data_IF_157894371141
#
_entry.id   IF_157894371141
#
_cell.length_a   1.000
_cell.length_b   1.000
_cell.length_c   1.000
_cell.angle_alpha   90.00
_cell.angle_beta   90.00
_cell.angle_gamma   90.00
#
_symmetry.space_group_name_H-M   'P 1'
#
loop_
_entity.id
_entity.type
_entity.pdbx_description
1 polymer ?
#
# COMPACT_ATOMS: atom_id res chain seq x y z
N UNK A 1 17.15 1.40 16.72
CA UNK A 1 16.48 0.30 16.27
C UNK A 1 15.00 0.21 16.48
N UNK A 2 14.38 0.92 17.39
CA UNK A 2 13.17 0.46 17.60
C UNK A 2 11.81 1.34 16.78
N UNK A 3 12.16 2.31 16.42
CA UNK A 3 11.60 3.20 14.94
C UNK A 3 10.76 2.31 14.40
N UNK A 4 11.87 1.83 13.20
CA UNK A 4 12.01 1.04 12.32
C UNK A 4 11.39 -0.31 12.32
N UNK A 5 11.39 -0.84 13.25
CA UNK A 5 10.35 -2.20 13.72
C UNK A 5 9.32 -1.73 14.07
N UNK A 6 9.01 -0.56 14.55
CA UNK A 6 7.56 0.01 14.95
C UNK A 6 6.80 0.20 13.42
N UNK A 7 7.39 1.08 12.57
CA UNK A 7 6.80 1.01 11.72
C UNK A 7 6.31 0.43 10.76
N UNK A 8 7.56 -0.83 10.65
CA UNK A 8 7.63 -2.26 9.48
C UNK A 8 6.39 -3.12 9.99
N UNK A 9 6.01 -2.68 11.52
CA UNK A 9 4.53 -3.69 11.66
C UNK A 9 3.24 -3.01 11.59
N UNK A 10 3.45 -1.87 11.65
CA UNK A 10 2.26 -1.17 12.02
C UNK A 10 1.82 -0.50 10.53
N UNK A 11 3.25 -0.26 9.67
CA UNK A 11 2.84 0.18 8.21
C UNK A 11 3.23 -0.47 7.33
N UNK A 12 3.53 -1.34 7.23
CA UNK A 12 3.90 -2.21 6.47
C UNK A 12 2.61 -2.47 5.48
N UNK A 13 1.75 -2.93 6.05
CA UNK A 13 0.68 -3.65 5.48
C UNK A 13 0.13 -2.17 4.60
N UNK A 14 -0.18 -1.35 5.53
CA UNK A 14 -0.84 0.45 4.86
C UNK A 14 -0.18 0.64 3.80
N UNK A 15 1.18 0.27 3.69
CA UNK A 15 2.41 0.49 2.50
C UNK A 15 1.87 -0.20 1.28
N UNK A 16 1.94 -1.19 1.42
CA UNK A 16 1.73 -1.92 0.42
C UNK A 16 0.11 -1.79 0.21
N UNK A 17 -0.82 -1.49 0.85
CA UNK A 17 -1.88 -1.00 0.37
C UNK A 17 -1.77 -0.14 -0.76
N UNK A 18 -1.31 1.12 0.08
CA UNK A 18 -1.24 2.32 -0.35
C UNK A 18 -0.13 2.45 -1.96
N UNK A 19 1.04 1.40 -2.10
CA UNK A 19 1.21 0.92 -3.37
C UNK A 19 0.05 0.69 -4.54
N UNK A 20 -0.58 -0.22 -3.75
CA UNK A 20 -1.55 -1.01 -4.86
C UNK A 20 -2.69 0.10 -5.02
N UNK A 21 -3.23 0.99 -4.24
CA UNK A 21 -4.20 1.68 -4.34
C UNK A 21 -3.44 2.75 -5.73
N UNK A 22 -2.16 2.98 -5.49
CA UNK A 22 -1.82 4.45 -6.50
C UNK A 22 -1.82 3.53 -7.62
N UNK A 23 -1.13 2.29 -7.67
CA UNK A 23 -1.11 1.24 -8.80
C UNK A 23 -2.53 1.74 -9.89
N UNK A 24 -3.57 1.45 -9.50
CA UNK A 24 -5.07 1.19 -9.98
C UNK A 24 -5.52 2.22 -10.30
N UNK A 25 -5.41 3.40 -9.14
CA UNK A 25 -6.19 4.98 -8.81
C UNK A 25 -4.94 5.82 -10.28
N UNK A 26 -4.18 5.40 -10.53
CA UNK A 26 -3.20 6.12 -11.43
C UNK A 26 -4.01 5.81 -13.35
N UNK A 27 -4.64 4.56 -13.06
CA UNK A 27 -5.28 4.22 -14.48
C UNK A 27 -6.28 4.75 -14.72
N UNK A 28 -7.11 5.86 -13.77
CA UNK A 28 -8.56 6.49 -14.33
C UNK A 28 -8.10 7.83 -14.71
N UNK A 29 -6.85 8.34 -15.48
CA UNK A 29 -6.94 8.84 -16.39
C UNK A 29 -6.19 10.20 -15.77
N UNK A 30 -6.53 11.15 -15.79
CA UNK A 30 -6.46 12.28 -15.05
C UNK A 30 -6.31 12.71 -13.81
N UNK A 31 -7.70 12.71 -13.56
CA UNK A 31 -8.21 12.74 -12.16
C UNK A 31 -7.50 12.31 -11.05
N UNK A 32 -7.25 10.57 -12.18
CA UNK A 32 -6.49 9.24 -10.63
C UNK A 32 -5.10 9.94 -10.64
N UNK A 33 -4.34 10.81 -11.61
CA UNK A 33 -3.06 11.46 -11.22
C UNK A 33 -3.28 12.08 -10.40
N UNK A 34 -4.38 13.32 -10.32
CA UNK A 34 -4.03 14.14 -9.08
C UNK A 34 -4.19 13.80 -7.90
N UNK A 35 -5.09 12.81 -7.74
CA UNK A 35 -5.40 11.68 -6.58
C UNK A 35 -4.28 11.39 -6.33
N UNK A 36 -3.36 10.43 -6.87
CA UNK A 36 -2.28 9.95 -7.01
C UNK A 36 -1.11 11.08 -6.05
N UNK A 37 -0.93 12.14 -6.94
CA UNK A 37 -0.30 13.35 -6.43
C UNK A 37 -0.82 13.44 -4.92
N UNK A 38 -2.11 14.02 -4.19
CA UNK A 38 -2.65 14.34 -3.36
C UNK A 38 -2.22 13.11 -2.31
N UNK A 39 -2.72 11.84 -2.24
CA UNK A 39 -2.52 10.76 -1.67
C UNK A 39 -0.79 10.67 -1.17
N UNK A 40 -0.03 10.72 -2.23
CA UNK A 40 1.44 10.67 -1.89
C UNK A 40 2.07 12.14 -0.77
N UNK A 41 1.48 13.63 -1.20
CA UNK A 41 1.60 13.85 -0.34
C UNK A 41 1.24 14.13 0.79
N UNK A 42 -0.25 13.98 1.22
CA UNK A 42 -0.61 14.07 2.13
C UNK A 42 0.46 12.62 3.22
N UNK A 43 0.24 11.64 2.71
CA UNK A 43 1.34 10.48 3.63
C UNK A 43 2.39 11.47 3.89
N UNK A 44 3.13 12.04 3.29
CA UNK A 44 4.76 12.63 3.38
C UNK A 44 4.31 13.89 4.62
N UNK A 45 2.91 14.44 4.37
CA UNK A 45 2.69 15.54 5.64
C UNK A 45 2.63 14.67 7.04
N UNK A 46 2.04 13.02 6.85
CA UNK A 46 1.31 12.80 8.04
C UNK A 46 2.77 11.62 9.03
N UNK A 47 3.94 11.46 7.99
CA UNK A 47 5.22 10.91 8.34
C UNK A 47 5.99 12.34 8.64
N UNK A 48 6.02 13.45 8.26
CA UNK A 48 6.78 14.38 9.04
C UNK A 48 5.99 14.73 10.19
N UNK A 49 4.47 15.10 10.52
CA UNK A 49 4.10 15.56 11.67
C UNK A 49 4.41 13.76 12.87
N UNK A 50 4.32 12.95 12.75
CA UNK A 50 4.28 12.19 13.37
C UNK A 50 6.10 11.73 13.96
N UNK A 51 7.04 12.50 13.21
CA UNK A 51 8.40 12.53 13.27
C UNK A 51 8.61 13.27 14.27
N UNK A 52 7.49 14.61 14.13
CA UNK A 52 7.91 15.51 15.63
C UNK A 52 7.52 15.48 16.37
N UNK A 53 6.19 14.67 16.67
CA UNK A 53 5.62 14.42 17.57
C UNK A 53 6.56 13.30 18.51
N UNK A 54 6.60 12.64 17.89
CA UNK A 54 7.90 11.46 18.59
C UNK A 54 8.94 12.14 18.78
N UNK A 55 8.82 13.23 18.40
CA UNK A 55 10.64 14.07 18.71
C UNK A 55 12.16 13.70 18.59
N UNK A 56 12.05 13.41 17.33
CA UNK A 56 12.59 13.02 16.48
C UNK A 56 13.58 14.19 15.93
N UNK A 57 14.74 14.50 16.34
CA UNK A 57 15.62 16.12 15.74
C UNK A 57 15.47 15.94 14.16
N UNK A 58 16.04 17.01 14.04
CA UNK A 58 15.84 17.61 12.84
C UNK A 58 17.01 16.86 11.51
N UNK A 59 17.90 16.70 12.36
CA UNK A 59 18.99 16.16 11.14
C UNK A 59 18.30 14.34 11.39
N UNK A 60 18.58 13.49 12.15
CA UNK A 60 18.17 12.37 12.21
C UNK A 60 16.38 12.34 11.04
N UNK A 61 15.48 13.60 11.69
CA UNK A 61 14.05 13.36 10.76
C UNK A 61 14.57 13.68 9.31
N UNK A 62 15.37 13.98 8.75
CA UNK A 62 15.96 14.77 7.34
C UNK A 62 16.80 13.14 6.79
N UNK A 63 17.56 12.74 7.71
CA UNK A 63 18.15 11.43 6.88
C UNK A 63 17.42 10.36 6.99
N UNK A 64 16.40 9.85 7.94
CA UNK A 64 15.05 9.30 7.83
C UNK A 64 13.76 9.49 6.90
N UNK A 65 13.40 10.92 6.10
CA UNK A 65 12.92 10.74 5.09
C UNK A 65 13.46 10.88 3.73
N UNK A 66 14.57 10.59 3.83
CA UNK A 66 15.47 10.50 3.32
C UNK A 66 15.26 9.01 2.17
N UNK A 67 15.26 7.82 3.50
CA UNK A 67 15.61 6.55 3.11
C UNK A 67 14.32 6.02 3.33
N UNK A 68 13.52 6.72 3.80
CA UNK A 68 11.94 6.22 3.62
C UNK A 68 11.60 6.54 1.60
N UNK A 69 11.97 7.91 1.46
CA UNK A 69 11.52 8.08 0.00
C UNK A 69 12.57 7.09 -0.85
N UNK A 70 13.13 6.74 -0.87
CA UNK A 70 13.99 5.86 -1.63
C UNK A 70 13.48 4.21 -1.49
N UNK A 71 13.14 3.69 -0.45
CA UNK A 71 12.42 2.91 -0.16
C UNK A 71 11.37 2.65 -0.70
N UNK A 72 10.67 4.44 -0.30
CA UNK A 72 8.78 4.22 -1.43
C UNK A 72 9.42 3.85 -2.57
N UNK A 73 10.05 4.68 -3.27
CA UNK A 73 10.04 4.35 -4.79
C UNK A 73 10.71 2.80 -5.34
N UNK A 74 11.31 2.64 -4.19
CA UNK A 74 11.85 0.91 -4.53
C UNK A 74 10.79 0.24 -4.31
N UNK A 75 9.99 0.29 -3.57
CA UNK A 75 9.09 -0.52 -3.45
C UNK A 75 7.71 -0.47 -4.83
N UNK A 76 7.58 0.60 -4.85
CA UNK A 76 6.17 1.08 -6.14
C UNK A 76 7.57 0.13 -7.38
N UNK A 77 8.50 0.52 -7.84
CA UNK A 77 9.26 -0.28 -8.99
C UNK A 77 9.29 -1.59 -8.59
N UNK A 78 9.75 -2.05 -7.48
CA UNK A 78 9.41 -3.69 -7.38
C UNK A 78 8.28 -4.38 -7.38
N UNK A 79 7.18 -3.45 -6.94
CA UNK A 79 6.04 -4.01 -6.88
C UNK A 79 5.01 -4.23 -8.26
N UNK A 80 5.29 -3.08 -8.92
CA UNK A 80 5.08 -2.76 -10.59
C UNK A 80 5.85 -4.37 -11.14
N UNK A 81 6.75 -4.14 -11.37
CA UNK A 81 7.49 -5.26 -11.65
C UNK A 81 7.10 -6.86 -11.43
N UNK A 82 6.84 -6.85 -10.16
CA UNK A 82 6.35 -8.30 -9.61
C UNK A 82 5.36 -8.30 -9.97
N UNK A 83 4.20 -7.83 -10.09
CA UNK A 83 2.96 -7.84 -10.16
C UNK A 83 2.96 -8.24 -11.82
N UNK A 84 3.76 -7.91 -12.44
CA UNK A 84 3.60 -7.93 -14.06
C UNK A 84 4.46 -9.04 -14.40
N UNK A 85 5.28 -9.87 -13.66
CA UNK A 85 6.29 -10.84 -13.84
C UNK A 85 5.89 -11.96 -12.73
N UNK A 86 6.62 -12.97 -12.30
CA UNK A 86 6.43 -13.75 -11.27
C UNK A 86 6.23 -13.80 -9.27
N UNK A 87 6.22 -14.63 -9.14
CA UNK A 87 6.30 -14.43 -7.67
C UNK A 87 7.59 -14.40 -7.17
N UNK A 88 8.27 -14.71 -7.53
CA UNK A 88 9.89 -14.87 -6.92
C UNK A 88 10.42 -13.53 -7.05
N UNK A 89 9.79 -12.68 -8.07
CA UNK A 89 10.57 -11.23 -8.27
C UNK A 89 9.83 -10.14 -7.33
N UNK A 90 7.99 -10.98 -6.70
CA UNK A 90 7.37 -9.88 -5.95
C UNK A 90 7.75 -10.10 -4.40
N UNK A 91 8.05 -11.49 -4.28
CA UNK A 91 8.54 -12.21 -3.17
C UNK A 91 9.84 -11.39 -2.77
N UNK A 92 11.15 -10.99 -4.10
CA UNK A 92 12.31 -10.38 -3.53
C UNK A 92 11.72 -8.60 -3.30
N UNK A 93 10.72 -8.43 -4.32
CA UNK A 93 11.00 -6.65 -3.85
C UNK A 93 9.88 -6.45 -2.55
N UNK A 94 9.15 -7.64 -1.86
CA UNK A 94 8.37 -7.64 -0.43
C UNK A 94 9.79 -7.96 0.67
N UNK A 95 10.90 -8.40 0.32
CA UNK A 95 11.62 -9.32 1.13
C UNK A 95 13.18 -7.92 1.21
N UNK A 96 13.49 -7.44 0.41
CA UNK A 96 13.65 -6.00 0.38
C UNK A 96 13.39 -4.67 0.86
N UNK A 97 12.27 -4.42 0.41
CA UNK A 97 11.51 -3.62 0.91
C UNK A 97 10.43 -3.29 2.24
N UNK A 98 10.21 -4.76 2.59
CA UNK A 98 9.12 -4.86 3.61
C UNK A 98 9.42 -5.16 4.99
N UNK A 99 10.56 -6.27 4.32
CA UNK A 99 11.34 -7.50 5.61
C UNK A 99 12.51 -6.62 5.55
N UNK A 100 12.58 -5.45 5.10
CA UNK A 100 14.22 -5.05 5.14
C UNK A 100 15.48 -5.88 5.22
N UNK A 101 15.28 -6.91 3.94
CA UNK A 101 16.39 -7.80 4.00
C UNK A 101 16.34 -9.12 5.38
N UNK A 102 15.20 -8.70 6.24
CA UNK A 102 15.33 -9.74 7.49
C UNK A 102 13.85 -10.39 7.46
N UNK A 103 13.91 -11.77 7.15
CA UNK A 103 12.87 -12.65 6.87
C UNK A 103 13.22 -13.93 7.39
N UNK A 104 13.15 -14.31 8.83
CA UNK A 104 13.34 -15.21 9.95
C UNK A 104 12.70 -16.69 9.08
N UNK A 105 11.42 -16.28 8.93
CA UNK A 105 10.33 -17.30 8.32
C UNK A 105 9.70 -17.08 6.87
N UNK A 106 10.65 -17.71 5.73
CA UNK A 106 10.02 -17.72 4.25
C UNK A 106 8.81 -17.53 4.02
N UNK A 107 7.60 -18.76 4.75
CA UNK A 107 6.16 -19.11 4.43
C UNK A 107 5.66 -17.61 4.99
N UNK A 108 6.46 -16.60 5.84
CA UNK A 108 5.39 -15.28 6.04
C UNK A 108 5.73 -14.16 4.66
N UNK A 109 6.93 -14.84 3.77
CA UNK A 109 7.18 -13.81 2.51
C UNK A 109 6.49 -14.30 1.84
N UNK A 110 5.95 -15.79 1.71
CA UNK A 110 5.24 -16.26 0.97
C UNK A 110 3.17 -16.12 1.18
N UNK A 111 3.36 -16.05 2.26
CA UNK A 111 1.64 -15.46 2.53
C UNK A 111 1.48 -13.88 2.17
N UNK A 112 2.65 -12.98 2.33
CA UNK A 112 2.37 -11.91 1.88
C UNK A 112 2.54 -11.70 0.23
N UNK A 113 3.11 -12.50 -0.44
CA UNK A 113 2.92 -12.80 -1.40
C UNK A 113 1.78 -12.63 -2.41
N UNK A 114 0.67 -14.31 -1.44
CA UNK A 114 -0.28 -14.30 -2.19
C UNK A 114 -1.02 -13.30 -1.25
N UNK A 115 -1.05 -12.25 -0.22
CA UNK A 115 -2.16 -11.13 0.01
C UNK A 115 -1.74 -10.28 -1.02
N UNK A 116 -0.53 -9.86 -1.46
CA UNK A 116 -0.74 -8.84 -2.53
C UNK A 116 -1.40 -9.07 -3.60
N UNK A 117 -1.17 -10.39 -4.05
CA UNK A 117 -1.66 -11.08 -5.50
C UNK A 117 -3.66 -10.57 -5.41
N UNK A 118 -3.64 -11.01 -3.80
CA UNK A 118 -4.90 -11.10 -3.98
C UNK A 118 -5.92 -9.89 -3.92
N UNK A 119 -5.32 -9.16 -3.02
CA UNK A 119 -5.60 -7.49 -3.00
C UNK A 119 -5.49 -7.18 -4.48
N UNK A 120 -4.53 -7.31 -5.10
CA UNK A 120 -4.52 -6.54 -6.52
C UNK A 120 -5.15 -7.03 -7.59
N UNK A 121 -6.15 -8.52 -7.50
CA UNK A 121 -6.94 -8.81 -7.80
C UNK A 121 -8.42 -8.08 -7.94
N UNK A 122 -8.75 -8.10 -6.59
CA UNK A 122 -9.79 -7.36 -5.49
C UNK A 122 -10.03 -5.75 -6.76
N UNK A 123 -8.58 -5.18 -6.13
CA UNK A 123 -8.94 -3.62 -6.35
C UNK A 123 -8.65 -3.31 -7.83
N UNK A 124 -8.40 -4.47 -8.38
CA UNK A 124 -8.79 -4.25 -10.06
C UNK A 124 -10.27 -4.52 -10.99
N UNK A 125 -11.17 -5.20 -9.82
CA UNK A 125 -12.61 -5.16 -9.86
C UNK A 125 -13.41 -4.28 -10.03
N UNK A 126 -12.42 -3.01 -8.59
CA UNK A 126 -13.10 -2.27 -8.10
C UNK A 126 -13.97 -0.90 -9.27
N UNK A 127 -14.70 -0.21 -9.65
CA UNK A 127 -15.70 0.60 -10.16
C UNK A 127 -14.15 1.93 -10.05
N UNK A 128 -13.48 2.59 -10.57
CA UNK A 128 -12.55 3.55 -10.83
C UNK A 128 -12.84 4.72 -10.50
N UNK A 129 -14.54 5.32 -10.72
CA UNK A 129 -15.30 6.61 -10.51
C UNK A 129 -15.39 6.17 -9.47
N UNK A 130 -16.20 5.42 -8.85
CA UNK A 130 -16.60 4.96 -7.21
C UNK A 130 -15.41 5.12 -6.16
N UNK A 131 -14.37 4.58 -6.62
CA UNK A 131 -13.20 4.56 -6.09
C UNK A 131 -12.51 5.83 -5.78
N UNK A 132 -12.80 7.11 -6.84
CA UNK A 132 -12.14 8.25 -6.85
C UNK A 132 -12.86 9.16 -6.00
N UNK A 133 -14.14 9.09 -6.06
CA UNK A 133 -14.75 9.36 -5.17
C UNK A 133 -15.13 8.96 -4.13
N UNK A 134 -15.15 8.23 -3.31
CA UNK A 134 -15.54 7.52 -2.04
C UNK A 134 -14.01 8.03 -1.14
N UNK A 135 -13.04 6.97 -2.17
CA UNK A 135 -12.05 6.71 -1.44
C UNK A 135 -11.62 5.75 -0.28
N UNK A 136 -13.09 4.33 -1.00
CA UNK A 136 -12.97 3.13 0.25
C UNK A 136 -12.76 2.42 -0.28
N UNK A 137 -11.55 1.41 0.21
CA UNK A 137 -10.92 0.36 -0.28
C UNK A 137 -11.64 -0.87 1.11
N UNK A 138 -12.31 -1.77 1.18
CA UNK A 138 -12.36 -2.97 1.62
C UNK A 138 -11.11 -3.89 1.77
N UNK A 139 -10.46 -3.60 2.24
CA UNK A 139 -9.46 -4.22 1.60
C UNK A 139 -9.02 -6.04 2.74
N UNK A 140 -8.98 -7.15 1.67
CA UNK A 140 -9.19 -8.37 1.81
C UNK A 140 -8.46 -8.98 3.20
N UNK A 141 -9.00 -9.60 4.16
CA UNK A 141 -8.12 -9.88 5.35
C UNK A 141 -6.58 -10.96 4.64
N UNK A 142 -5.46 -10.60 5.69
CA UNK A 142 -4.47 -11.48 5.63
C UNK A 142 -4.52 -12.82 5.44
N UNK A 143 -5.25 -13.80 6.27
CA UNK A 143 -5.32 -15.13 6.59
C UNK A 143 -7.08 -15.19 5.97
N UNK A 144 -7.40 -15.58 5.05
CA UNK A 144 -8.83 -15.87 4.83
C UNK A 144 -9.23 -17.66 4.92
N UNK A 145 -10.04 -17.60 5.56
CA UNK A 145 -10.71 -19.05 6.18
C UNK A 145 -11.27 -20.13 5.14
N UNK A 146 -12.25 -18.58 4.84
CA UNK A 146 -13.42 -19.32 2.97
C UNK A 146 -12.38 -18.05 1.37
N UNK A 147 -12.15 -19.14 0.79
CA UNK A 147 -11.59 -18.09 -0.33
C UNK A 147 -12.86 -17.86 -1.17
N UNK A 148 -13.57 -17.94 -1.13
CA UNK A 148 -15.14 -17.12 -1.70
C UNK A 148 -15.74 -16.23 -1.31
N UNK A 149 -14.98 -15.60 -0.08
CA UNK A 149 -15.86 -14.64 0.74
C UNK A 149 -16.21 -13.25 0.26
N UNK A 150 -15.84 -12.80 -1.38
CA UNK A 150 -15.80 -11.91 -1.72
C UNK A 150 -15.86 -11.57 -3.01
N UNK A 151 -16.97 -12.36 -3.50
CA UNK A 151 -17.41 -12.66 -5.21
C UNK A 151 -17.96 -11.67 -5.50
N UNK A 152 -18.70 -10.83 -4.97
CA UNK A 152 -19.80 -9.70 -4.76
C UNK A 152 -18.84 -8.26 -4.49
N UNK A 153 -18.73 -7.54 -5.46
CA UNK A 153 -18.36 -6.28 -5.18
C UNK A 153 -19.58 -5.58 -4.49
N UNK A 154 -19.72 -4.84 -3.19
CA UNK A 154 -20.64 -4.36 -3.06
C UNK A 154 -21.22 -3.17 -4.19
N UNK A 155 -21.87 -3.29 -4.80
CA UNK A 155 -22.34 -1.97 -5.55
C UNK A 155 -22.68 -0.80 -4.82
N UNK A 156 -22.17 0.28 -4.64
CA UNK A 156 -22.48 1.50 -4.03
C UNK A 156 -24.12 1.68 -4.28
N UNK A 157 -24.22 2.18 -3.14
CA UNK A 157 -25.96 2.66 -2.88
C UNK A 157 -25.60 4.07 -2.81
N UNK A 158 -25.87 4.72 -3.92
CA UNK A 158 -25.96 6.03 -3.83
C UNK A 158 -27.12 6.62 -3.81
N UNK A 159 -27.35 6.99 -2.40
CA UNK A 159 -29.06 7.96 -1.88
C UNK A 159 -28.43 8.94 -2.87
N UNK A 160 -29.61 8.96 -4.02
CA UNK A 160 -29.70 10.20 -5.07
C UNK A 160 -30.81 11.47 -3.79
N UNK A 161 -30.37 11.44 -2.55
CA UNK A 161 -31.08 12.04 -1.62
C UNK A 161 -29.99 13.44 -1.04
N UNK A 162 -29.97 14.66 -1.70
CA UNK A 162 -29.27 15.71 -1.54
C UNK A 162 -28.24 16.86 -2.22
N UNK A 163 -28.79 17.27 -2.98
CA UNK A 163 -28.48 18.77 -3.12
C UNK A 163 -29.66 19.19 -3.70
#
# INVERSE_FOLDING_TARGET
MSFMRYALRHVAVPFCELVICLVRIRQEGREGKYMCRYIVHSMWEDVEQRSKIMGIDAIHRKESMRAMTETFYAAIFGYDEGILSDDGVLAAALWRNMFNRQCEDPRQLELMVEYVRKQMQFIDALDGEDLLLTGEVNWRPLLEDNAQSILKVPTPTYNDAGL
#
